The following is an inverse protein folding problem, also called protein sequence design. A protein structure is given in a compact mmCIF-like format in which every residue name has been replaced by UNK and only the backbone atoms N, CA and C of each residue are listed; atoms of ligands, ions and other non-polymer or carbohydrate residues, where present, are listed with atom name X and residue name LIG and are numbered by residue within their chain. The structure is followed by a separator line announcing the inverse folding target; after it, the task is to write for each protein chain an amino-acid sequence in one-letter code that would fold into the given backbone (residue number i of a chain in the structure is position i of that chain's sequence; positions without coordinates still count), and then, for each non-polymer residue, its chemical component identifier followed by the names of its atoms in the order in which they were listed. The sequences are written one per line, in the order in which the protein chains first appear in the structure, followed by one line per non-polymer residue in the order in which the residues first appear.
data_IF_618798269855
#
_entry.id   IF_618798269855
#
_cell.length_a   1.000
_cell.length_b   1.000
_cell.length_c   1.000
_cell.angle_alpha   90.00
_cell.angle_beta   90.00
_cell.angle_gamma   90.00
#
_symmetry.space_group_name_H-M   'P 1'
#
loop_
_entity.id
_entity.type
_entity.pdbx_description
1 polymer ?
#
# COMPACT_ATOMS: atom_id res chain seq x y z
N UNK A 1 7.81 -56.60 45.99
CA UNK A 1 8.14 -56.34 44.80
C UNK A 1 7.46 -55.43 44.19
N UNK A 2 6.31 -54.72 44.02
CA UNK A 2 5.70 -54.21 43.49
C UNK A 2 5.78 -53.22 43.15
N UNK A 3 6.42 -52.01 43.75
CA UNK A 3 6.52 -50.87 43.85
C UNK A 3 7.61 -50.39 43.34
N UNK A 4 8.69 -50.94 42.96
CA UNK A 4 9.85 -50.33 42.47
C UNK A 4 9.72 -50.73 40.71
N UNK A 5 8.94 -51.27 40.46
CA UNK A 5 8.88 -51.42 38.72
C UNK A 5 7.63 -49.99 38.43
N UNK A 6 6.65 -49.72 39.18
CA UNK A 6 5.85 -48.37 38.89
C UNK A 6 6.42 -47.02 38.90
N UNK A 7 7.70 -47.13 39.66
CA UNK A 7 8.79 -45.78 39.58
C UNK A 7 10.00 -46.07 38.52
N UNK A 8 10.38 -47.12 38.03
CA UNK A 8 11.13 -47.46 37.14
C UNK A 8 10.55 -46.61 35.90
N UNK A 9 9.06 -47.37 35.63
CA UNK A 9 7.98 -46.77 34.59
C UNK A 9 7.73 -45.20 34.46
N UNK A 10 7.90 -45.27 35.77
CA UNK A 10 7.45 -43.10 36.33
C UNK A 10 8.49 -42.33 35.38
N UNK A 11 9.73 -42.92 35.78
CA UNK A 11 11.16 -42.28 35.56
C UNK A 11 11.04 -42.44 33.73
N UNK A 12 10.99 -43.59 33.84
CA UNK A 12 11.31 -43.49 31.72
C UNK A 12 9.92 -43.08 31.24
N UNK A 13 8.80 -43.10 31.77
CA UNK A 13 7.73 -42.14 31.03
C UNK A 13 8.00 -40.54 31.29
N UNK A 14 8.73 -40.03 32.49
CA UNK A 14 8.99 -38.78 32.69
C UNK A 14 10.44 -37.99 31.77
N UNK A 15 11.18 -39.04 31.78
CA UNK A 15 12.66 -38.94 30.77
C UNK A 15 11.68 -38.77 29.34
N UNK A 16 11.15 -39.38 28.53
CA UNK A 16 10.27 -39.87 27.44
C UNK A 16 9.97 -38.25 27.06
N UNK A 17 9.35 -38.14 28.12
CA UNK A 17 8.33 -36.92 28.04
C UNK A 17 9.53 -35.84 27.76
N UNK A 18 10.18 -35.24 28.42
CA UNK A 18 11.19 -34.66 28.78
C UNK A 18 12.19 -34.34 27.53
N UNK A 19 12.24 -35.75 26.92
CA UNK A 19 13.02 -35.91 25.77
C UNK A 19 12.13 -35.36 24.54
N UNK A 20 11.27 -35.52 24.55
CA UNK A 20 9.92 -35.35 23.45
C UNK A 20 9.64 -33.48 23.49
N UNK A 21 9.82 -32.70 24.75
CA UNK A 21 9.11 -31.63 25.02
C UNK A 21 10.61 -31.13 24.34
N UNK A 22 11.56 -31.74 24.68
CA UNK A 22 13.27 -30.71 23.94
C UNK A 22 13.47 -30.82 22.77
N UNK A 23 12.66 -31.82 21.73
CA UNK A 23 12.75 -32.25 20.78
C UNK A 23 11.68 -31.41 20.04
N UNK A 24 10.77 -30.76 20.47
CA UNK A 24 9.78 -30.43 20.31
C UNK A 24 10.19 -28.85 20.11
N UNK A 25 11.12 -28.48 21.60
CA UNK A 25 11.08 -27.45 21.74
C UNK A 25 12.67 -26.27 20.96
N UNK A 26 13.26 -27.68 20.26
CA UNK A 26 14.38 -27.23 19.12
C UNK A 26 14.19 -27.27 17.83
N UNK A 27 12.78 -28.03 17.60
CA UNK A 27 11.85 -28.07 16.26
C UNK A 27 11.19 -26.84 16.41
N UNK A 28 10.82 -25.93 17.13
CA UNK A 28 10.03 -24.84 17.29
C UNK A 28 11.07 -23.76 17.47
N UNK A 29 12.47 -23.60 17.94
CA UNK A 29 13.85 -22.68 17.57
C UNK A 29 14.10 -22.92 16.27
N UNK A 30 14.31 -23.94 15.45
CA UNK A 30 14.31 -24.22 14.37
C UNK A 30 13.78 -23.22 13.12
N UNK A 31 12.14 -23.53 13.46
CA UNK A 31 11.34 -22.66 13.07
C UNK A 31 11.41 -21.19 12.75
N UNK A 32 12.09 -20.53 14.01
CA UNK A 32 12.05 -19.05 14.18
C UNK A 32 13.21 -18.55 12.79
N UNK A 33 12.87 -17.67 12.15
CA UNK A 33 13.72 -16.76 10.80
C UNK A 33 14.21 -15.41 11.68
N UNK A 34 15.33 -15.24 11.56
CA UNK A 34 15.70 -13.68 12.23
C UNK A 34 15.08 -12.75 11.38
N UNK A 35 14.38 -11.54 11.94
CA UNK A 35 13.99 -10.78 11.06
C UNK A 35 14.84 -9.74 10.25
N UNK A 36 14.71 -9.40 9.23
CA UNK A 36 15.44 -8.98 7.69
C UNK A 36 16.18 -7.58 8.63
N UNK A 37 16.90 -7.49 8.46
CA UNK A 37 17.37 -5.99 9.16
C UNK A 37 18.90 -5.58 7.72
N UNK A 38 17.97 -4.62 6.80
CA UNK A 38 19.00 -4.36 5.71
C UNK A 38 20.07 -3.77 6.22
N UNK A 39 21.63 -3.82 5.92
CA UNK A 39 22.44 -3.22 6.39
C UNK A 39 22.87 -1.90 5.56
N UNK A 40 23.56 -1.04 6.58
CA UNK A 40 24.07 0.39 6.57
C UNK A 40 22.49 1.25 6.03
N UNK A 41 21.25 1.06 6.11
CA UNK A 41 20.02 1.16 5.69
C UNK A 41 19.14 1.91 6.62
N UNK A 42 18.31 3.05 6.86
CA UNK A 42 17.30 3.13 7.82
C UNK A 42 15.92 2.88 7.04
N UNK A 43 15.31 2.60 8.00
CA UNK A 43 13.65 2.37 7.71
C UNK A 43 12.79 3.66 7.88
N UNK A 44 12.38 4.06 6.44
CA UNK A 44 11.21 5.17 6.22
C UNK A 44 10.15 4.64 6.97
N UNK A 45 9.15 6.23 7.27
CA UNK A 45 8.03 5.72 7.34
C UNK A 45 7.93 5.94 9.47
N UNK A 46 7.24 5.85 9.74
CA UNK A 46 6.14 5.83 11.68
C UNK A 46 7.15 4.81 12.05
N UNK A 47 7.65 5.00 13.79
CA UNK A 47 7.40 3.95 14.63
C UNK A 47 6.69 3.24 15.12
N UNK A 48 6.80 1.69 14.74
CA UNK A 48 5.86 1.13 14.88
C UNK A 48 5.02 1.31 15.92
N UNK A 49 3.86 1.13 15.85
CA UNK A 49 2.76 1.18 16.74
C UNK A 49 2.03 2.54 16.81
N UNK A 50 2.87 3.56 16.08
CA UNK A 50 2.33 5.10 15.95
C UNK A 50 1.71 5.05 14.78
N UNK A 51 1.10 5.78 14.94
CA UNK A 51 0.25 6.42 13.72
C UNK A 51 -0.49 8.39 14.05
N UNK A 52 -0.38 8.76 12.84
CA UNK A 52 -1.51 10.11 12.49
C UNK A 52 -2.70 10.12 12.86
N UNK A 53 -3.40 9.19 12.42
CA UNK A 53 -4.92 8.48 12.25
C UNK A 53 -5.05 7.78 13.74
N UNK A 54 -5.08 7.62 14.37
CA UNK A 54 -4.77 7.15 15.73
C UNK A 54 -6.47 7.63 16.44
N UNK A 55 -6.37 8.84 16.11
CA UNK A 55 -8.45 9.50 16.15
C UNK A 55 -8.70 9.42 15.16
N UNK A 56 -8.66 8.52 14.01
CA UNK A 56 -9.30 8.57 12.81
C UNK A 56 -11.04 8.62 12.99
N UNK A 57 -11.42 8.07 14.15
CA UNK A 57 -12.71 8.04 14.51
C UNK A 57 -13.30 8.85 14.85
N UNK A 58 -12.81 9.96 15.72
CA UNK A 58 -13.10 10.93 16.39
C UNK A 58 -14.11 11.85 15.93
N UNK A 59 -15.02 12.43 16.35
CA UNK A 59 -16.62 13.03 15.91
C UNK A 59 -16.23 13.93 15.37
N UNK A 60 -14.91 15.11 15.98
CA UNK A 60 -14.26 16.38 15.40
C UNK A 60 -14.39 16.15 14.09
N UNK A 61 -13.79 14.91 13.41
CA UNK A 61 -13.74 14.76 12.18
C UNK A 61 -15.01 15.02 11.01
N UNK A 62 -16.22 14.82 11.90
CA UNK A 62 -17.55 14.76 11.12
C UNK A 62 -18.01 16.17 10.38
N UNK A 63 -17.28 17.09 11.14
CA UNK A 63 -17.65 18.81 10.31
C UNK A 63 -15.96 19.66 10.14
N UNK A 64 -16.38 20.36 9.01
CA UNK A 64 -15.76 21.48 8.88
C UNK A 64 -15.34 22.11 10.17
N UNK A 65 -14.11 22.80 10.13
CA UNK A 65 -13.93 24.24 10.82
C UNK A 65 -13.47 25.41 9.51
N UNK A 66 -13.62 26.87 10.45
CA UNK A 66 -12.85 27.86 9.59
C UNK A 66 -11.72 27.84 8.90
N UNK A 67 -10.72 28.26 7.88
CA UNK A 67 -9.87 28.54 7.59
C UNK A 67 -8.78 29.46 9.13
N UNK A 68 -7.74 28.92 9.30
CA UNK A 68 -6.76 29.99 10.57
C UNK A 68 -5.95 28.74 11.46
N UNK A 69 -6.34 29.00 12.70
CA UNK A 69 -5.29 27.76 13.46
C UNK A 69 -6.26 27.68 14.70
N UNK A 70 -5.28 26.11 14.92
CA UNK A 70 -5.61 25.07 16.08
C UNK A 70 -5.51 26.14 17.50
N UNK A 71 -5.99 25.12 18.49
CA UNK A 71 -5.49 25.66 20.03
C UNK A 71 -4.26 25.57 20.53
N UNK A 72 -3.74 25.03 19.45
CA UNK A 72 -1.85 24.79 19.75
C UNK A 72 -1.25 25.53 18.33
N UNK A 73 -1.99 26.59 17.76
CA UNK A 73 -1.40 27.32 16.88
C UNK A 73 -1.00 26.58 15.34
N UNK A 74 -1.43 25.57 15.24
CA UNK A 74 -1.43 24.98 13.94
C UNK A 74 -2.49 25.42 12.97
N UNK A 75 -2.19 25.18 12.01
CA UNK A 75 -3.17 25.47 11.04
C UNK A 75 -4.21 24.61 10.79
N UNK A 76 -5.42 25.31 11.06
CA UNK A 76 -6.90 24.41 10.93
C UNK A 76 -7.00 23.57 9.60
N UNK A 77 -6.61 23.96 8.66
CA UNK A 77 -6.76 23.10 7.29
C UNK A 77 -5.29 22.41 7.20
N UNK A 78 -4.67 21.35 7.28
CA UNK A 78 -3.39 20.83 6.63
C UNK A 78 -3.42 19.24 6.83
N UNK A 79 -2.53 18.67 6.09
CA UNK A 79 -2.15 17.66 6.23
C UNK A 79 -1.93 16.80 7.38
N UNK A 80 -3.42 15.56 7.40
CA UNK A 80 -3.36 14.99 8.69
C UNK A 80 -2.47 13.38 8.67
N UNK A 81 -2.27 12.91 7.27
CA UNK A 81 -1.69 12.09 7.31
C UNK A 81 -1.09 11.51 5.91
N UNK A 82 0.43 11.27 6.04
CA UNK A 82 0.96 10.63 4.25
C UNK A 82 1.14 8.96 4.28
N UNK A 83 0.82 8.48 3.18
CA UNK A 83 0.92 7.12 3.23
C UNK A 83 1.57 6.88 1.27
N UNK A 84 2.97 6.19 1.59
CA UNK A 84 3.27 5.59 0.73
C UNK A 84 2.49 4.34 0.29
N UNK A 85 2.23 3.77 -1.02
CA UNK A 85 1.82 2.25 -1.16
C UNK A 85 3.04 1.69 -2.39
N UNK A 86 4.26 1.61 -1.53
CA UNK A 86 5.40 1.14 -2.70
C UNK A 86 4.85 -0.32 -3.66
N UNK A 87 4.11 -1.49 -3.25
CA UNK A 87 3.46 -2.21 -3.90
C UNK A 87 2.23 -2.25 -4.00
N UNK A 88 1.73 -2.00 -5.13
CA UNK A 88 0.24 -2.04 -5.71
C UNK A 88 -0.62 -2.68 -4.69
N UNK A 89 -1.62 -2.53 -4.38
CA UNK A 89 -2.51 -3.71 -3.72
C UNK A 89 -2.27 -3.91 -2.37
N UNK A 90 -1.16 -3.66 -1.72
CA UNK A 90 -0.79 -4.11 -0.65
C UNK A 90 -0.37 -2.85 0.48
N UNK A 91 -0.40 -3.09 1.74
CA UNK A 91 -0.43 -1.94 3.02
C UNK A 91 0.27 -1.18 2.82
N UNK A 92 -0.02 0.13 3.38
CA UNK A 92 0.77 1.06 3.15
C UNK A 92 2.03 1.34 3.80
N UNK A 93 2.62 2.19 4.08
CA UNK A 93 3.44 2.45 4.89
C UNK A 93 3.14 4.04 4.75
N UNK A 94 2.92 4.48 6.48
CA UNK A 94 2.65 5.84 6.86
C UNK A 94 3.98 6.47 7.45
N UNK A 95 3.95 7.51 6.81
CA UNK A 95 5.05 8.61 6.62
C UNK A 95 4.59 9.84 7.65
N UNK A 96 6.24 10.55 8.09
CA UNK A 96 5.84 11.65 8.61
C UNK A 96 6.23 12.93 7.27
N UNK A 97 7.09 12.78 7.00
CA UNK A 97 7.36 13.31 5.33
C UNK A 97 7.98 12.75 4.33
N UNK A 98 7.36 12.82 3.27
CA UNK A 98 8.05 12.24 1.90
C UNK A 98 8.06 13.65 0.46
N UNK A 99 9.44 13.19 -0.18
CA UNK A 99 9.83 13.32 -1.10
C UNK A 99 8.56 13.20 -2.34
N UNK A 100 8.30 14.29 -3.51
CA UNK A 100 7.39 14.35 -4.42
C UNK A 100 8.08 14.31 -5.72
N UNK A 101 8.26 13.59 -6.18
CA UNK A 101 8.68 12.69 -8.06
C UNK A 101 7.82 13.00 -8.85
N UNK A 102 8.01 13.15 -10.33
CA UNK A 102 6.84 13.44 -10.92
C UNK A 102 5.91 12.21 -11.22
N UNK A 103 5.93 11.44 -10.59
CA UNK A 103 5.38 9.60 -10.57
C UNK A 103 4.22 9.70 -9.22
N UNK A 104 4.63 11.22 -8.15
CA UNK A 104 3.84 10.96 -7.10
C UNK A 104 4.96 11.15 -5.77
N UNK A 105 4.24 10.73 -4.56
CA UNK A 105 5.22 10.72 -3.43
C UNK A 105 6.21 9.55 -3.75
N UNK A 106 7.54 9.66 -3.29
CA UNK A 106 8.68 8.65 -3.82
C UNK A 106 8.26 7.41 -2.71
N UNK A 107 8.95 5.92 -3.80
CA UNK A 107 8.32 4.97 -3.75
C UNK A 107 6.78 4.47 -3.88
N UNK A 108 5.79 5.57 -4.59
CA UNK A 108 4.25 4.70 -4.26
C UNK A 108 4.61 4.20 -5.40
N UNK A 109 3.69 2.91 -5.16
CA UNK A 109 3.20 2.01 -6.71
C UNK A 109 4.13 1.65 -7.64
N UNK A 110 5.60 1.85 -7.09
CA UNK A 110 6.71 1.08 -7.92
C UNK A 110 6.70 -0.51 -8.73
N UNK A 111 5.72 -1.34 -7.93
CA UNK A 111 5.70 -2.47 -7.66
C UNK A 111 4.50 -3.35 -7.60
N UNK A 112 4.26 -4.10 -8.06
CA UNK A 112 2.90 -4.74 -8.27
C UNK A 112 3.27 -6.27 -8.24
N UNK A 113 2.34 -6.68 -8.01
CA UNK A 113 2.11 -8.54 -8.72
C UNK A 113 1.14 -8.55 -9.63
N UNK A 114 1.87 -9.25 -10.56
CA UNK A 114 1.09 -9.67 -12.50
C UNK A 114 1.19 -11.50 -12.43
N UNK A 115 -0.09 -11.61 -12.53
CA UNK A 115 -0.04 -13.66 -13.19
C UNK A 115 -0.03 -13.54 -14.67
N UNK A 116 0.71 -14.49 -14.99
CA UNK A 116 0.66 -14.70 -16.85
C UNK A 116 -0.72 -15.51 -16.85
N UNK A 117 -1.21 -14.86 -18.32
CA UNK A 117 -1.98 -15.77 -18.81
C UNK A 117 -2.99 -15.84 -20.09
N UNK A 118 -3.64 -16.30 -20.91
CA UNK A 118 -3.05 -15.78 -22.62
C UNK A 118 -2.11 -15.15 -23.33
N UNK A 119 -0.96 -15.38 -22.67
CA UNK A 119 0.03 -15.34 -23.12
C UNK A 119 0.96 -13.50 -22.69
N UNK A 120 0.18 -13.15 -21.67
CA UNK A 120 0.29 -11.60 -21.08
C UNK A 120 0.66 -11.75 -19.67
N UNK A 121 1.54 -11.12 -18.97
CA UNK A 121 1.24 -10.64 -17.74
C UNK A 121 0.29 -9.43 -17.05
N UNK A 122 -0.79 -10.11 -16.37
CA UNK A 122 -2.04 -9.25 -16.02
C UNK A 122 -1.68 -8.75 -14.40
N UNK A 123 -1.78 -7.44 -13.94
CA UNK A 123 -1.80 -7.34 -12.77
C UNK A 123 -2.63 -7.63 -11.62
N UNK A 124 -2.73 -8.18 -10.45
CA UNK A 124 -3.69 -8.78 -9.79
C UNK A 124 -3.54 -7.40 -8.43
N UNK A 125 -4.56 -7.68 -8.42
CA UNK A 125 -4.85 -6.55 -7.36
C UNK A 125 -6.08 -6.87 -6.59
N UNK A 126 -6.77 -5.85 -5.30
CA UNK A 126 -7.41 -6.10 -4.24
C UNK A 126 -8.85 -5.73 -5.12
N UNK A 127 -9.00 -5.82 -6.39
CA UNK A 127 -10.45 -5.72 -7.29
C UNK A 127 -10.53 -7.55 -7.48
N UNK A 128 -9.48 -8.22 -7.72
CA UNK A 128 -9.45 -9.59 -7.99
C UNK A 128 -10.35 -10.17 -6.67
N UNK A 129 -10.96 -11.70 -6.81
CA UNK A 129 -11.72 -12.20 -6.28
C UNK A 129 -10.44 -12.75 -4.72
N UNK A 130 -9.62 -13.44 -5.70
CA UNK A 130 -8.97 -14.21 -5.34
C UNK A 130 -7.68 -13.49 -4.47
N UNK A 131 -7.37 -12.34 -4.55
CA UNK A 131 -5.97 -11.62 -4.05
C UNK A 131 -6.39 -10.98 -2.76
N UNK A 132 -7.81 -10.96 -2.19
CA UNK A 132 -7.77 -10.17 -0.74
C UNK A 132 -6.49 -10.60 0.22
N UNK A 133 -5.85 -11.29 -0.16
CA UNK A 133 -4.76 -11.63 0.93
C UNK A 133 -3.61 -10.54 0.71
N UNK A 134 -3.30 -10.08 -0.59
CA UNK A 134 -2.58 -8.81 -0.93
C UNK A 134 -2.84 -7.63 0.46
N UNK A 135 -4.06 -7.56 0.57
CA UNK A 135 -3.90 -6.75 1.70
C UNK A 135 -3.09 -6.97 3.14
N UNK A 136 -3.11 -8.33 3.23
CA UNK A 136 -2.29 -8.51 4.69
C UNK A 136 -0.49 -8.75 4.35
N UNK A 137 -0.08 -8.60 2.70
CA UNK A 137 1.57 -8.30 2.76
C UNK A 137 1.51 -6.71 3.15
N UNK A 138 2.98 -6.58 3.68
CA UNK A 138 3.48 -5.23 4.53
C UNK A 138 5.07 -4.88 4.22
N UNK A 139 4.92 -3.87 3.00
CA UNK A 139 6.08 -3.93 2.78
C UNK A 139 6.78 -2.54 3.66
N UNK A 140 7.68 -3.04 4.18
CA UNK A 140 9.01 -1.64 4.35
C UNK A 140 9.90 -1.34 3.30
N UNK A 141 9.98 0.18 3.78
CA UNK A 141 10.83 1.18 2.68
C UNK A 141 12.32 0.92 3.06
N UNK A 142 12.99 0.40 2.67
CA UNK A 142 14.88 0.59 4.04
C UNK A 142 15.57 1.32 2.79
N UNK A 143 16.31 2.86 3.12
CA UNK A 143 16.96 3.43 2.39
C UNK A 143 18.27 3.50 3.26
N UNK A 144 19.62 3.74 2.21
CA UNK A 144 21.03 4.13 2.45
C UNK A 144 20.94 5.05 3.80
N UNK A 145 21.56 4.71 4.50
CA UNK A 145 21.79 5.81 5.92
C UNK A 145 23.72 5.95 5.98
N UNK A 146 24.42 6.40 5.23
CA UNK A 146 25.29 7.23 5.94
C UNK A 146 26.13 7.07 6.92
N UNK A 147 25.11 7.77 8.29
CA UNK A 147 25.07 7.29 9.52
C UNK A 147 25.53 6.02 10.41
N UNK A 148 24.87 5.23 9.83
CA UNK A 148 24.99 3.87 10.02
C UNK A 148 25.97 3.34 10.48
N UNK A 149 26.24 2.35 11.59
CA UNK A 149 27.73 1.94 12.49
C UNK A 149 27.92 0.78 10.71
N UNK A 150 26.82 0.22 9.81
CA UNK A 150 27.40 -0.92 9.45
C UNK A 150 27.15 -0.41 7.88
N UNK A 151 27.12 0.78 7.78
CA UNK A 151 27.45 1.23 6.36
C UNK A 151 28.40 1.00 5.88
N UNK A 152 28.18 0.40 4.43
CA UNK A 152 29.18 0.27 2.94
C UNK A 152 28.83 0.73 1.58
N UNK A 153 29.44 1.45 1.21
CA UNK A 153 28.66 1.75 -0.42
C UNK A 153 28.63 0.87 -1.42
N UNK A 154 29.56 -0.39 -0.87
CA UNK A 154 30.03 -1.32 -2.33
C UNK A 154 28.92 -2.63 -1.58
N UNK A 155 27.98 -2.33 -0.27
CA UNK A 155 27.16 -3.38 0.06
C UNK A 155 25.84 -3.12 -0.83
N UNK A 156 24.94 -4.18 -1.37
CA UNK A 156 24.57 -4.47 -1.98
C UNK A 156 22.70 -3.26 -2.03
N UNK A 157 22.66 -3.40 -0.54
CA UNK A 157 21.10 -2.92 -0.34
C UNK A 157 21.63 -0.86 -1.11
N UNK A 158 22.64 -0.85 -0.47
CA UNK A 158 23.19 1.00 -0.76
C UNK A 158 23.45 1.13 -1.78
N UNK A 159 23.91 0.05 -2.82
CA UNK A 159 24.37 0.28 -4.49
C UNK A 159 23.01 0.31 -5.34
N UNK A 160 22.06 -0.59 -4.25
CA UNK A 160 20.10 -0.39 -4.76
C UNK A 160 19.77 0.63 -4.61
N UNK A 161 20.25 1.34 -3.82
CA UNK A 161 19.57 2.86 -3.05
C UNK A 161 18.42 2.62 -1.92
N UNK A 162 18.80 1.78 -1.18
CA UNK A 162 17.76 0.77 -0.67
C UNK A 162 17.39 -0.42 -0.93
N UNK A 163 16.74 -0.97 -0.40
CA UNK A 163 15.66 -2.17 -0.49
C UNK A 163 14.63 -2.22 0.19
N UNK A 164 13.47 -2.75 -0.41
CA UNK A 164 11.72 -3.34 -0.01
C UNK A 164 12.16 -4.30 0.89
N UNK A 165 11.57 -4.92 2.31
CA UNK A 165 11.00 -5.64 2.74
C UNK A 165 9.82 -5.94 3.28
N UNK A 166 9.84 -7.16 2.46
CA UNK A 166 8.21 -7.65 2.25
C UNK A 166 7.71 -8.77 3.16
N UNK A 167 6.76 -8.47 4.01
CA UNK A 167 6.49 -9.47 4.99
C UNK A 167 4.80 -10.26 5.18
N UNK A 168 4.85 -11.05 5.80
CA UNK A 168 3.58 -11.88 4.98
C UNK A 168 2.96 -12.90 6.10
N UNK A 169 1.84 -13.33 5.98
CA UNK A 169 1.17 -14.12 7.20
C UNK A 169 2.28 -15.63 6.67
N UNK A 170 2.80 -15.96 7.90
CA UNK A 170 2.84 -17.49 7.78
C UNK A 170 1.60 -18.45 7.44
N UNK A 171 1.96 -19.43 6.49
CA UNK A 171 0.88 -20.47 6.63
C UNK A 171 1.81 -21.65 7.29
N UNK A 172 0.87 -22.31 8.29
CA UNK A 172 1.35 -23.43 8.76
C UNK A 172 1.03 -24.53 7.91
N UNK A 173 1.17 -25.61 7.34
CA UNK A 173 1.28 -26.48 6.71
C UNK A 173 0.19 -27.51 6.93
N UNK A 174 -0.55 -28.54 6.55
CA UNK A 174 -1.35 -29.08 6.55
C UNK A 174 -0.63 -30.22 7.33
N UNK A 175 -1.61 -31.37 8.21
CA UNK A 175 -1.32 -32.20 9.24
C UNK A 175 -0.63 -31.91 10.68
N UNK A 176 -0.25 -33.01 11.48
CA UNK A 176 0.17 -32.55 12.87
C UNK A 176 0.95 -31.87 13.17
N UNK A 177 2.00 -31.91 12.37
CA UNK A 177 3.42 -31.04 12.04
C UNK A 177 3.05 -29.37 11.64
N UNK A 178 1.63 -29.13 11.07
CA UNK A 178 1.01 -27.78 11.08
C UNK A 178 0.51 -26.94 12.14
N UNK A 179 -0.52 -28.38 13.01
CA UNK A 179 -1.05 -27.91 14.79
C UNK A 179 0.11 -27.61 15.23
N UNK A 180 1.41 -28.27 15.78
CA UNK A 180 2.65 -27.92 16.08
C UNK A 180 3.17 -26.25 16.03
N UNK A 181 3.18 -26.22 14.48
CA UNK A 181 3.50 -24.49 13.98
C UNK A 181 2.84 -23.59 14.99
N UNK A 182 1.33 -23.99 14.23
CA UNK A 182 0.48 -22.96 15.04
C UNK A 182 0.41 -22.79 16.64
N UNK A 183 0.68 -23.90 17.51
CA UNK A 183 0.87 -23.70 19.02
C UNK A 183 2.17 -22.95 19.04
N UNK A 184 2.90 -23.25 18.25
CA UNK A 184 4.32 -22.49 18.28
C UNK A 184 4.24 -20.83 17.72
N UNK A 185 3.71 -20.48 16.58
CA UNK A 185 2.83 -19.24 16.51
C UNK A 185 2.07 -18.23 17.61
N UNK A 186 1.40 -19.06 18.05
CA UNK A 186 0.25 -18.43 19.25
C UNK A 186 1.01 -18.26 20.57
N UNK A 187 2.06 -19.07 20.89
CA UNK A 187 2.99 -19.00 21.80
C UNK A 187 4.06 -18.17 22.13
N UNK A 188 4.16 -17.37 20.66
CA UNK A 188 5.23 -16.84 20.23
C UNK A 188 6.49 -17.56 19.66
N UNK A 189 6.55 -18.22 19.76
CA UNK A 189 8.29 -19.40 19.90
C UNK A 189 8.58 -19.26 18.12
N UNK A 190 7.55 -18.93 17.29
CA UNK A 190 7.64 -19.21 16.16
C UNK A 190 7.05 -18.14 15.37
N UNK A 191 7.67 -16.85 14.30
CA UNK A 191 7.00 -16.15 13.93
C UNK A 191 5.86 -16.55 12.79
N UNK A 192 5.18 -15.76 13.37
CA UNK A 192 3.71 -15.48 12.40
C UNK A 192 3.93 -15.02 11.14
N UNK A 193 4.98 -14.07 10.83
CA UNK A 193 5.25 -13.84 9.40
C UNK A 193 6.75 -14.56 8.48
N UNK A 194 6.70 -14.16 7.35
CA UNK A 194 7.93 -14.64 6.74
C UNK A 194 8.38 -13.17 5.89
N UNK A 195 9.45 -13.11 5.91
CA UNK A 195 10.33 -11.68 5.20
C UNK A 195 11.24 -12.12 4.40
N UNK A 196 11.10 -11.38 2.90
CA UNK A 196 11.90 -11.49 1.86
C UNK A 196 12.37 -10.08 1.18
N UNK A 197 13.27 -9.54 0.45
CA UNK A 197 13.71 -8.71 0.81
C UNK A 197 14.02 -8.36 -1.26
N UNK A 198 13.91 -7.33 -1.78
CA UNK A 198 14.06 -6.93 -3.07
C UNK A 198 14.85 -5.25 -3.41
N UNK A 199 15.56 -5.09 -3.98
CA UNK A 199 16.27 -3.86 -4.40
C UNK A 199 14.98 -2.73 -4.79
N UNK A 200 15.06 -1.61 -3.92
CA UNK A 200 14.21 -0.91 -4.54
C UNK A 200 14.80 0.11 -6.26
N UNK A 201 15.85 -0.33 -6.69
CA UNK A 201 16.10 -0.17 -7.38
C UNK A 201 17.72 -0.90 -7.78
N UNK A 202 17.43 -1.66 -9.66
CA UNK A 202 17.88 -2.54 -9.95
C UNK A 202 19.53 -1.92 -10.31
N UNK A 203 20.70 -2.11 -10.04
CA UNK A 203 21.91 -2.35 -9.64
C UNK A 203 21.85 -2.49 -11.63
N UNK A 204 22.97 -1.67 -11.94
CA UNK A 204 23.16 -1.52 -13.46
C UNK A 204 23.68 -2.53 -14.20
N UNK A 205 23.85 -3.73 -13.54
CA UNK A 205 24.79 -5.17 -13.97
C UNK A 205 24.05 -6.03 -14.23
N UNK A 206 22.36 -5.60 -13.15
CA UNK A 206 21.29 -6.62 -12.66
C UNK A 206 20.47 -7.14 -13.94
N UNK A 207 20.46 -8.60 -14.05
CA UNK A 207 19.64 -8.83 -15.41
C UNK A 207 17.99 -9.12 -15.40
N UNK A 208 17.66 -8.32 -15.06
CA UNK A 208 15.88 -8.73 -14.56
C UNK A 208 15.53 -8.56 -15.70
N UNK A 209 14.98 -9.24 -16.36
CA UNK A 209 13.90 -9.62 -17.38
C UNK A 209 13.17 -8.08 -17.47
N UNK A 210 13.03 -7.84 -18.72
CA UNK A 210 12.04 -6.45 -18.94
C UNK A 210 10.36 -7.01 -19.70
N UNK A 211 9.94 -7.10 -19.43
CA UNK A 211 8.55 -7.10 -20.06
C UNK A 211 7.47 -6.49 -20.08
N UNK A 212 6.87 -6.70 -20.57
CA UNK A 212 5.29 -6.19 -21.23
C UNK A 212 4.06 -6.24 -20.21
N UNK A 213 3.73 -5.78 -19.22
CA UNK A 213 2.99 -5.93 -17.88
C UNK A 213 1.35 -5.17 -17.78
N UNK A 214 0.21 -6.05 -18.58
CA UNK A 214 -0.86 -5.23 -18.41
C UNK A 214 -1.07 -5.06 -17.30
N UNK A 215 -1.83 -3.10 -17.23
CA UNK A 215 -2.38 -2.42 -16.65
C UNK A 215 -3.38 -1.62 -17.07
N UNK A 216 -5.05 -2.36 -17.19
CA UNK A 216 -6.00 -1.81 -17.38
C UNK A 216 -6.22 -1.80 -19.34
N UNK A 217 -5.82 -0.63 -19.68
CA UNK A 217 -5.53 -0.57 -21.21
C UNK A 217 -4.45 -0.34 -21.79
N UNK A 218 -3.29 -0.23 -20.85
CA UNK A 218 -1.64 0.30 -20.65
C UNK A 218 -1.06 -1.70 -20.65
N UNK A 219 0.10 -0.91 -20.91
CA UNK A 219 1.06 -2.43 -20.97
C UNK A 219 2.69 -2.08 -21.10
N UNK A 220 2.82 -1.41 -20.18
CA UNK A 220 4.18 -0.48 -19.62
C UNK A 220 5.49 -1.57 -19.50
N UNK A 221 6.27 -1.59 -19.76
CA UNK A 221 7.34 -2.08 -19.65
C UNK A 221 7.95 -2.14 -17.95
N UNK A 222 7.91 -3.82 -17.82
CA UNK A 222 8.29 -3.31 -16.03
C UNK A 222 9.56 -4.90 -16.19
N UNK A 223 10.63 -4.69 -14.81
CA UNK A 223 11.38 -5.36 -14.46
C UNK A 223 10.82 -6.93 -14.06
N UNK A 224 11.13 -7.75 -14.75
CA UNK A 224 10.11 -9.12 -13.56
C UNK A 224 11.40 -9.56 -12.56
N UNK A 225 10.86 -9.36 -11.06
CA UNK A 225 11.69 -9.71 -9.84
C UNK A 225 11.18 -11.65 -9.30
N UNK A 226 11.01 -12.10 -10.38
CA UNK A 226 10.10 -13.66 -9.76
C UNK A 226 11.34 -14.38 -9.43
N UNK A 227 12.83 -14.22 -9.85
CA UNK A 227 14.09 -14.81 -9.08
C UNK A 227 14.22 -14.57 -7.55
N UNK A 228 13.33 -13.21 -7.38
CA UNK A 228 13.31 -13.17 -5.89
C UNK A 228 12.50 -13.64 -4.68
N UNK A 229 11.11 -14.09 -5.45
CA UNK A 229 10.44 -14.24 -4.90
C UNK A 229 10.41 -16.13 -4.08
N UNK A 230 9.82 -16.05 -3.01
CA UNK A 230 10.07 -17.30 -1.91
C UNK A 230 9.19 -18.03 -2.85
N UNK A 231 8.95 -19.19 -2.65
CA UNK A 231 7.64 -20.10 -2.62
C UNK A 231 6.72 -20.26 -1.87
N UNK A 232 6.73 -19.97 -0.26
CA UNK A 232 6.15 -19.37 0.05
C UNK A 232 5.54 -18.77 0.29
N UNK A 233 5.68 -17.42 -0.34
CA UNK A 233 4.76 -16.18 -0.92
C UNK A 233 3.39 -17.20 -1.74
N UNK A 234 3.92 -18.04 -2.52
CA UNK A 234 3.26 -18.25 -3.94
C UNK A 234 1.98 -19.40 -2.90
N UNK A 235 2.37 -20.15 -2.29
CA UNK A 235 1.41 -20.47 -1.39
C UNK A 235 0.36 -19.60 -0.94
N UNK A 236 0.75 -18.17 -0.13
CA UNK A 236 0.05 -17.48 0.20
C UNK A 236 -0.75 -16.79 -0.42
N UNK A 237 -0.13 -16.07 -1.64
CA UNK A 237 -0.91 -15.45 -2.68
C UNK A 237 -1.85 -16.26 -3.92
N UNK A 238 -1.46 -17.26 -4.13
CA UNK A 238 -1.61 -18.16 -5.16
C UNK A 238 -2.86 -19.38 -4.88
N UNK A 239 -3.96 -18.77 -5.61
CA UNK A 239 -5.12 -19.90 -5.89
C UNK A 239 -4.62 -21.03 -5.67
N UNK A 240 -3.72 -21.43 -7.17
CA UNK A 240 -3.40 -22.56 -7.13
C UNK A 240 -2.10 -22.50 -7.20
N UNK A 241 -0.88 -22.98 -5.83
CA UNK A 241 0.83 -22.70 -5.90
C UNK A 241 1.39 -23.49 -6.77
N UNK A 242 0.76 -24.12 -7.63
CA UNK A 242 1.38 -25.32 -7.96
C UNK A 242 1.73 -24.68 -9.59
N UNK A 243 0.73 -23.46 -10.22
CA UNK A 243 1.16 -23.04 -11.39
C UNK A 243 2.02 -22.00 -11.45
N UNK A 244 2.55 -21.66 -9.57
CA UNK A 244 3.28 -20.37 -10.06
C UNK A 244 3.09 -19.60 -11.34
N UNK A 245 2.06 -18.97 -11.24
CA UNK A 245 1.61 -17.35 -12.54
C UNK A 245 1.71 -16.39 -11.99
N UNK A 246 2.14 -16.05 -10.73
CA UNK A 246 2.58 -14.55 -10.04
C UNK A 246 4.05 -14.46 -10.07
N UNK A 247 3.83 -12.94 -10.46
CA UNK A 247 5.42 -12.53 -10.19
C UNK A 247 5.40 -11.24 -9.90
N UNK A 248 6.24 -10.49 -9.33
CA UNK A 248 6.67 -9.24 -8.24
C UNK A 248 7.35 -8.57 -9.96
N UNK A 249 6.73 -7.62 -10.19
CA UNK A 249 7.52 -6.58 -11.04
C UNK A 249 7.38 -5.32 -10.49
N UNK A 250 8.80 -4.46 -11.03
CA UNK A 250 9.07 -3.23 -10.21
C UNK A 250 8.38 -2.45 -12.10
N UNK A 251 8.03 -1.33 -11.84
CA UNK A 251 7.75 -0.42 -12.85
C UNK A 251 9.59 0.24 -13.63
N UNK A 252 9.41 -0.18 -14.88
CA UNK A 252 10.94 0.76 -15.71
C UNK A 252 11.12 2.06 -15.85
N UNK A 253 12.13 2.46 -14.96
CA UNK A 253 11.85 4.16 -15.28
C UNK A 253 12.27 4.87 -17.11
N UNK A 254 12.78 3.90 -18.11
CA UNK A 254 13.07 3.64 -19.20
C UNK A 254 11.45 4.14 -19.92
N UNK A 255 10.72 3.71 -19.61
CA UNK A 255 9.11 3.37 -20.04
C UNK A 255 8.18 4.17 -18.95
N UNK A 256 7.97 5.65 -18.24
CA UNK A 256 7.12 6.20 -17.77
C UNK A 256 5.78 5.83 -18.45
N UNK A 257 4.65 5.73 -17.66
CA UNK A 257 3.53 5.66 -17.97
C UNK A 257 2.56 7.47 -17.82
N UNK A 258 2.70 7.80 -18.97
CA UNK A 258 2.25 9.42 -19.18
C UNK A 258 0.83 9.49 -19.11
N UNK A 259 0.29 10.58 -18.74
CA UNK A 259 -0.86 10.93 -18.21
C UNK A 259 -1.38 12.25 -19.07
N UNK A 260 -2.51 12.43 -20.07
CA UNK A 260 -2.98 13.07 -21.08
C UNK A 260 -3.98 13.72 -20.16
N UNK A 261 -5.11 12.96 -20.07
CA UNK A 261 -6.56 13.11 -19.58
C UNK A 261 -6.37 13.71 -18.20
N UNK A 262 -7.53 14.76 -18.39
CA UNK A 262 -7.74 15.88 -17.24
C UNK A 262 -6.29 16.16 -16.27
N UNK A 263 -4.90 15.73 -16.95
CA UNK A 263 -3.80 16.20 -16.56
C UNK A 263 -3.16 17.55 -17.03
N UNK A 264 -2.77 18.20 -16.25
CA UNK A 264 -1.69 19.71 -16.65
C UNK A 264 -1.00 19.65 -18.00
N UNK A 265 -1.01 20.04 -18.91
CA UNK A 265 -0.11 19.67 -20.02
C UNK A 265 1.44 19.89 -19.48
N UNK A 266 2.25 19.54 -20.40
CA UNK A 266 3.79 20.08 -20.06
C UNK A 266 4.04 21.16 -20.15
N UNK A 267 3.59 22.13 -20.94
CA UNK A 267 3.62 23.71 -20.99
C UNK A 267 3.12 24.16 -20.14
N UNK A 268 1.98 23.80 -19.15
CA UNK A 268 1.73 24.27 -17.74
C UNK A 268 2.25 23.80 -16.51
N UNK A 269 3.34 22.69 -16.65
CA UNK A 269 3.79 22.45 -15.33
C UNK A 269 5.52 22.11 -15.59
N UNK A 270 5.82 22.22 -16.88
CA UNK A 270 7.24 22.37 -17.53
C UNK A 270 7.84 20.70 -17.45
N UNK A 271 6.69 19.56 -17.15
CA UNK A 271 6.92 17.89 -17.87
C UNK A 271 6.04 17.53 -18.11
N UNK A 272 6.37 16.60 -18.14
CA UNK A 272 4.57 15.50 -18.94
C UNK A 272 4.63 15.00 -17.66
N UNK A 273 3.30 14.95 -17.19
CA UNK A 273 2.55 13.97 -16.01
C UNK A 273 2.77 12.51 -16.18
N UNK A 274 3.22 11.46 -15.00
CA UNK A 274 3.40 10.27 -15.57
C UNK A 274 3.33 9.45 -14.15
N UNK A 275 3.39 8.23 -14.53
CA UNK A 275 2.83 7.14 -13.10
C UNK A 275 3.76 6.07 -13.24
N UNK A 276 3.79 5.12 -12.23
CA UNK A 276 4.41 3.96 -11.95
C UNK A 276 3.06 3.11 -12.42
N UNK A 277 3.06 2.16 -11.64
CA UNK A 277 1.26 1.35 -11.43
C UNK A 277 0.53 1.81 -10.39
N UNK A 278 0.31 3.03 -10.38
CA UNK A 278 -1.23 3.69 -10.00
C UNK A 278 -2.24 3.54 -11.03
N UNK A 279 -3.49 3.98 -10.57
CA UNK A 279 -4.37 3.23 -12.02
C UNK A 279 -4.38 4.81 -12.59
N UNK A 280 -4.21 5.90 -12.38
CA UNK A 280 -4.51 6.73 -13.24
C UNK A 280 -3.70 7.78 -12.78
N UNK A 281 -3.42 8.86 -11.66
CA UNK A 281 -2.49 10.02 -11.53
C UNK A 281 -1.93 9.67 -10.31
N UNK A 282 -0.70 10.26 -10.39
CA UNK A 282 0.48 9.74 -9.24
C UNK A 282 0.04 10.11 -7.90
N UNK A 283 -0.83 10.75 -7.45
CA UNK A 283 -1.09 11.34 -5.81
C UNK A 283 -2.65 11.30 -5.79
N UNK A 284 -3.42 10.60 -4.73
CA UNK A 284 -4.64 10.79 -4.18
C UNK A 284 -4.55 11.37 -3.21
N UNK A 285 -5.66 12.33 -3.14
CA UNK A 285 -5.38 12.89 -1.56
C UNK A 285 -7.23 12.90 -1.45
N UNK A 286 -7.66 12.49 -0.04
CA UNK A 286 -9.13 12.14 0.76
C UNK A 286 -8.56 13.49 1.73
N UNK A 287 -10.35 13.74 2.19
CA UNK A 287 -10.16 14.66 3.42
C UNK A 287 -11.23 14.12 4.24
N UNK A 288 -10.57 13.90 5.60
CA UNK A 288 -11.29 13.78 6.90
C UNK A 288 -12.51 13.75 6.85
N UNK A 289 -13.50 14.91 7.10
CA UNK A 289 -14.83 14.97 7.21
C UNK A 289 -15.60 13.91 5.54
N UNK A 290 -15.40 14.25 4.24
CA UNK A 290 -15.42 13.17 3.22
C UNK A 290 -16.11 11.77 4.12
N UNK A 291 -14.82 11.55 3.96
CA UNK A 291 -14.66 10.24 5.19
C UNK A 291 -15.46 9.45 6.21
N UNK A 292 -15.51 10.51 7.10
CA UNK A 292 -16.68 10.41 7.74
C UNK A 292 -18.17 10.53 7.32
N UNK A 293 -18.88 11.16 6.28
CA UNK A 293 -19.57 11.30 6.29
C UNK A 293 -20.51 10.13 5.65
N UNK A 294 -19.27 9.57 4.57
CA UNK A 294 -19.19 7.80 3.87
C UNK A 294 -19.17 6.48 5.16
N UNK A 295 -18.48 6.81 6.27
CA UNK A 295 -18.34 6.27 7.52
C UNK A 295 -19.76 5.74 8.23
N UNK A 296 -20.45 7.26 8.19
CA UNK A 296 -21.56 7.29 9.38
C UNK A 296 -22.85 6.57 8.35
N UNK A 297 -22.85 6.81 7.19
CA UNK A 297 -24.24 6.29 6.29
C UNK A 297 -24.00 4.47 6.00
N UNK A 298 -22.56 4.21 5.95
CA UNK A 298 -22.19 2.27 5.86
C UNK A 298 -21.97 2.00 7.73
N UNK A 299 -22.40 2.74 8.23
CA UNK A 299 -22.09 2.02 9.82
C UNK A 299 -23.01 1.19 10.16
N UNK A 300 -23.72 0.56 9.85
CA UNK A 300 -25.23 -0.42 9.58
C UNK A 300 -24.50 -1.78 9.49
N UNK A 301 -23.05 -1.81 8.56
CA UNK A 301 -22.49 -3.04 7.92
C UNK A 301 -21.38 -2.94 8.11
N UNK A 302 -20.58 -1.89 8.17
CA UNK A 302 -19.25 -1.93 8.18
C UNK A 302 -18.89 -0.37 9.54
N UNK A 303 -18.79 -0.85 10.62
CA UNK A 303 -18.89 0.09 12.23
C UNK A 303 -17.77 0.59 12.23
N UNK A 304 -16.67 -0.25 11.77
CA UNK A 304 -15.59 1.34 11.70
C UNK A 304 -14.66 1.20 10.25
N UNK A 305 -15.35 1.41 9.80
CA UNK A 305 -14.64 2.35 8.41
C UNK A 305 -13.42 2.93 8.62
N UNK A 306 -12.21 2.48 8.06
CA UNK A 306 -11.10 2.72 8.03
C UNK A 306 -10.91 3.64 6.96
N UNK A 307 -9.97 4.89 7.02
CA UNK A 307 -9.49 5.55 5.76
C UNK A 307 -8.30 4.88 5.20
N UNK A 308 -8.15 4.22 5.70
CA UNK A 308 -7.09 3.34 4.64
C UNK A 308 -7.42 2.40 3.39
N UNK A 309 -8.91 2.11 3.74
CA UNK A 309 -9.20 1.64 2.89
C UNK A 309 -9.65 2.58 1.23
N UNK A 310 -9.42 3.11 1.37
CA UNK A 310 -9.67 4.32 0.42
C UNK A 310 -8.49 4.41 -0.17
N UNK A 311 -7.03 4.33 0.12
CA UNK A 311 -5.64 4.09 0.09
C UNK A 311 -5.14 5.54 -0.77
N UNK A 312 -5.56 6.89 0.14
CA UNK A 312 -5.08 8.11 -0.27
C UNK A 312 -4.03 8.66 -0.05
N UNK A 313 -2.84 8.71 -0.55
CA UNK A 313 -1.28 9.27 -0.51
C UNK A 313 -1.54 10.75 0.54
N UNK A 314 -2.50 11.63 0.75
CA UNK A 314 -2.59 12.33 1.28
C UNK A 314 -3.46 12.58 2.10
N UNK A 315 -4.04 12.66 3.28
CA UNK A 315 -5.18 12.73 3.98
C UNK A 315 -4.88 14.29 4.52
N UNK A 316 -5.92 15.01 4.52
CA UNK A 316 -6.38 16.04 5.12
C UNK A 316 -7.09 16.41 5.84
N UNK A 317 -6.73 17.40 6.92
CA UNK A 317 -8.43 17.27 7.92
C UNK A 317 -8.53 19.35 8.05
N UNK A 318 -9.88 19.40 8.35
CA UNK A 318 -10.05 21.13 8.29
C UNK A 318 -11.39 21.15 7.47
N UNK A 319 -11.22 20.81 6.06
CA UNK A 319 -12.41 21.31 5.55
C UNK A 319 -13.75 20.74 5.35
N UNK A 320 -14.96 21.22 5.34
CA UNK A 320 -16.18 20.72 5.24
C UNK A 320 -16.58 18.83 4.19
N UNK A 321 -16.92 18.08 4.66
CA UNK A 321 -17.71 16.68 3.90
C UNK A 321 -17.36 17.34 2.07
N UNK A 322 -16.72 16.78 1.34
CA UNK A 322 -16.95 16.68 0.17
C UNK A 322 -16.48 17.91 -0.42
N UNK A 323 -15.93 19.18 0.37
CA UNK A 323 -15.44 20.24 0.02
C UNK A 323 -14.49 20.26 -0.57
N UNK A 324 -13.47 19.18 -1.04
CA UNK A 324 -12.39 19.06 -1.95
C UNK A 324 -12.61 18.55 -3.54
N UNK A 325 -14.29 18.22 -3.83
CA UNK A 325 -14.79 18.01 -4.84
C UNK A 325 -15.16 19.10 -6.16
N UNK A 326 -14.68 20.31 -5.74
CA UNK A 326 -14.31 21.46 -5.89
C UNK A 326 -12.89 22.00 -6.41
N UNK A 327 -12.06 21.56 -5.79
CA UNK A 327 -10.24 21.94 -5.87
C UNK A 327 -9.92 22.01 -7.50
N UNK A 328 -9.61 22.76 -7.79
CA UNK A 328 -8.63 23.02 -9.55
C UNK A 328 -7.25 22.71 -9.07
N UNK A 329 -7.15 23.68 -7.88
CA UNK A 329 -5.32 24.21 -7.32
C UNK A 329 -5.62 24.25 -5.89
N UNK A 330 -4.64 23.55 -5.34
CA UNK A 330 -4.35 23.42 -4.09
C UNK A 330 -3.12 24.09 -4.14
N UNK A 331 -2.61 24.54 -2.75
CA UNK A 331 -1.02 25.01 -2.06
C UNK A 331 -1.19 24.17 -0.92
N UNK A 332 -0.03 23.15 -0.88
CA UNK A 332 0.03 22.39 -0.09
C UNK A 332 2.11 22.77 1.09
N UNK A 333 2.26 23.26 1.57
CA UNK A 333 3.55 23.75 2.71
C UNK A 333 3.72 24.41 2.08
N UNK A 334 3.35 25.53 1.03
CA UNK A 334 3.65 26.49 0.09
C UNK A 334 4.15 26.03 -1.15
N UNK A 335 3.55 24.44 -1.54
CA UNK A 335 3.57 23.96 -2.74
C UNK A 335 2.58 23.58 -3.59
N UNK A 336 2.24 24.73 -4.86
CA UNK A 336 1.23 23.97 -5.68
C UNK A 336 0.97 22.92 -6.14
N UNK A 337 -0.05 21.86 -5.82
CA UNK A 337 -0.32 20.75 -6.72
C UNK A 337 -1.59 21.18 -7.43
N UNK A 338 -1.54 20.49 -8.81
CA UNK A 338 -2.77 20.58 -9.46
C UNK A 338 -3.75 19.70 -9.18
N UNK A 339 -5.26 19.55 -9.26
CA UNK A 339 -5.94 18.45 -8.77
C UNK A 339 -6.44 18.51 -10.28
N UNK A 340 -6.54 17.11 -10.67
CA UNK A 340 -6.88 16.59 -11.96
C UNK A 340 -8.29 16.24 -12.56
N UNK A 341 -8.96 15.46 -11.40
CA UNK A 341 -10.31 14.92 -11.25
C UNK A 341 -10.68 14.48 -10.21
N UNK A 342 -11.98 14.35 -9.88
CA UNK A 342 -12.52 13.65 -8.80
C UNK A 342 -12.26 11.57 -9.04
N UNK A 343 -11.78 11.57 -7.61
CA UNK A 343 -11.42 9.81 -7.88
C UNK A 343 -12.30 9.10 -7.75
N UNK A 344 -12.85 8.74 -9.24
CA UNK A 344 -13.73 7.51 -9.16
C UNK A 344 -13.61 6.17 -8.72
N UNK A 345 -14.25 5.63 -8.04
CA UNK A 345 -14.46 4.35 -6.75
C UNK A 345 -14.67 3.50 -7.72
N UNK A 346 -13.56 1.97 -7.26
CA UNK A 346 -13.91 0.92 -7.41
C UNK A 346 -14.57 0.32 -6.31
N UNK A 347 -14.80 -1.28 -6.20
CA UNK A 347 -14.70 -1.99 -5.40
C UNK A 347 -13.21 -2.45 -4.11
N UNK A 348 -12.53 -1.95 -4.60
CA UNK A 348 -11.19 -2.06 -3.78
C UNK A 348 -11.38 -2.03 -2.21
N UNK A 349 -12.19 -0.89 -2.06
CA UNK A 349 -12.36 0.10 -0.13
C UNK A 349 -13.33 -1.23 0.27
N UNK A 350 -13.80 -2.58 -0.20
CA UNK A 350 -14.71 -3.41 0.36
C UNK A 350 -13.73 -4.29 0.81
N UNK A 351 -12.45 -4.51 0.94
CA UNK A 351 -11.37 -5.45 1.66
C UNK A 351 -11.15 -4.65 2.70
N UNK A 352 -11.35 -5.27 4.09
CA UNK A 352 -10.58 -4.76 5.42
C UNK A 352 -8.65 -4.74 4.84
N UNK A 353 -8.00 -3.83 5.31
CA UNK A 353 -7.13 -3.55 5.10
C UNK A 353 -6.06 -4.70 6.36
N UNK A 354 -6.74 -4.61 7.21
CA UNK A 354 -6.51 -5.39 8.37
C UNK A 354 -6.54 -6.76 8.76
N UNK A 355 -8.02 -7.31 8.30
CA UNK A 355 -8.15 -8.64 7.79
C UNK A 355 -7.90 -9.33 6.65
N UNK A 356 -8.03 -8.89 5.75
CA UNK A 356 -7.73 -9.08 4.16
C UNK A 356 -9.45 -9.63 3.85
N UNK A 357 -10.64 -9.54 4.55
CA UNK A 357 -11.92 -9.79 4.24
C UNK A 357 -12.46 -9.04 3.37
N UNK A 358 -13.00 -9.53 2.20
CA UNK A 358 -13.92 -8.43 1.64
C UNK A 358 -15.49 -8.55 1.89
N UNK A 359 -15.89 -7.35 2.13
CA UNK A 359 -17.58 -7.23 2.68
C UNK A 359 -18.17 -7.25 0.81
N UNK A 360 -19.38 -7.85 1.02
CA UNK A 360 -19.70 -8.30 0.01
C UNK A 360 -20.28 -6.97 -1.15
N UNK A 361 -20.70 -5.70 -0.38
CA UNK A 361 -21.06 -4.55 -1.11
C UNK A 361 -20.72 -3.03 -0.42
N UNK A 362 -20.33 -3.29 0.49
CA UNK A 362 -19.96 -1.85 1.25
C UNK A 362 -18.38 -1.80 0.97
N UNK A 363 -17.93 -0.64 0.82
CA UNK A 363 -18.88 0.78 1.30
C UNK A 363 -19.87 1.11 -0.53
N UNK A 364 -18.85 0.38 -1.32
CA UNK A 364 -18.90 0.51 -2.42
C UNK A 364 -20.82 0.88 -2.61
N UNK A 365 -21.60 -0.23 -2.24
CA UNK A 365 -23.41 0.33 -2.37
C UNK A 365 -23.68 1.77 -2.14
N UNK A 366 -22.91 2.21 -0.56
CA UNK A 366 -23.71 3.22 0.07
C UNK A 366 -22.91 4.74 -0.41
N UNK A 367 -21.90 4.30 -1.05
CA UNK A 367 -20.91 5.39 -1.92
C UNK A 367 -21.84 5.74 -3.54
N UNK A 368 -21.92 4.29 -4.04
CA UNK A 368 -22.94 4.72 -5.40
C UNK A 368 -24.70 4.73 -5.50
N UNK A 369 -24.77 5.09 -3.75
CA UNK A 369 -26.23 5.48 -3.50
C UNK A 369 -26.29 6.96 -3.49
N UNK A 370 -25.34 7.77 -3.57
CA UNK A 370 -25.57 9.00 -3.46
C UNK A 370 -24.18 9.95 -3.59
N UNK A 371 -23.29 9.11 -4.30
CA UNK A 371 -21.48 10.14 -4.74
C UNK A 371 -21.50 9.14 -6.21
N UNK A 372 -22.77 9.62 -6.78
CA UNK A 372 -22.65 9.41 -8.83
C UNK A 372 -22.69 11.00 -9.30
N UNK A 373 -21.11 11.79 -9.02
CA UNK A 373 -21.44 12.98 -8.99
C UNK A 373 -20.94 13.93 -10.26
N UNK A 374 -20.09 12.86 -10.53
CA UNK A 374 -19.68 12.99 -12.43
C UNK A 374 -20.15 12.52 -13.23
N UNK A 375 -19.98 13.91 -14.28
CA UNK A 375 -20.71 13.53 -15.36
C UNK A 375 -20.25 13.09 -16.50
N UNK A 376 -18.66 12.88 -16.56
CA UNK A 376 -17.87 12.17 -17.07
C UNK A 376 -18.35 10.54 -16.83
N UNK A 377 -18.97 9.99 -15.65
CA UNK A 377 -18.96 8.60 -15.50
C UNK A 377 -20.15 8.67 -14.68
N UNK A 378 -21.19 8.51 -14.96
CA UNK A 378 -22.41 8.89 -14.57
C UNK A 378 -23.05 7.40 -13.23
N UNK A 379 -21.56 6.20 -13.53
CA UNK A 379 -22.10 4.82 -13.32
C UNK A 379 -21.21 5.06 -11.68
N UNK A 380 -20.62 5.40 -11.48
CA UNK A 380 -19.38 5.15 -10.65
C UNK A 380 -19.43 5.93 -9.89
N UNK A 381 -18.96 5.89 -8.31
CA UNK A 381 -18.96 7.20 -6.99
C UNK A 381 -17.49 7.49 -7.37
N UNK A 382 -17.63 8.67 -6.94
CA UNK A 382 -16.97 9.38 -6.06
C UNK A 382 -16.23 9.49 -5.04
N UNK A 383 -14.89 9.68 -4.51
CA UNK A 383 -14.38 9.98 -3.12
C UNK A 383 -13.18 10.75 -3.64
N UNK A 384 -12.81 11.54 -2.98
CA UNK A 384 -11.49 12.09 -2.90
C UNK A 384 -10.90 12.95 -4.14
N UNK A 385 -9.72 13.02 -4.39
CA UNK A 385 -9.29 13.81 -5.52
C UNK A 385 -7.64 13.13 -5.90
N UNK A 386 -8.31 12.82 -7.62
CA UNK A 386 -6.54 12.81 -7.89
C UNK A 386 -6.01 13.93 -8.65
N UNK A 387 -4.24 14.04 -8.24
CA UNK A 387 -3.67 15.15 -8.05
C UNK A 387 -2.14 15.01 -8.58
N UNK A 388 -2.09 15.76 -9.59
CA UNK A 388 -0.08 16.14 -10.18
C UNK A 388 0.49 16.94 -9.53
N UNK A 389 1.81 16.50 -9.22
CA UNK A 389 2.78 17.37 -8.90
C UNK A 389 3.12 18.80 -9.64
N UNK A 390 2.88 19.94 -9.05
CA UNK A 390 3.24 21.55 -10.24
C UNK A 390 4.67 21.63 -10.77
N UNK A 391 5.53 20.70 -10.40
CA UNK A 391 6.77 20.87 -10.41
C UNK A 391 7.75 19.70 -9.95
N UNK A 392 8.95 19.60 -10.61
CA UNK A 392 9.58 18.04 -10.94
C UNK A 392 10.06 17.48 -9.30
N UNK A 393 10.35 17.85 -8.08
CA UNK A 393 10.46 17.51 -6.68
C UNK A 393 10.04 18.74 -5.42
N UNK A 394 9.03 18.22 -4.66
CA UNK A 394 9.59 18.89 -3.55
C UNK A 394 9.11 18.08 -2.24
N UNK A 395 9.21 18.30 -0.96
CA UNK A 395 9.25 17.72 0.32
C UNK A 395 7.51 18.29 0.92
N UNK A 396 6.85 17.18 0.95
CA UNK A 396 5.41 17.51 1.87
C UNK A 396 5.76 16.64 3.30
N UNK A 397 4.98 17.19 4.39
CA UNK A 397 5.06 16.78 5.36
C UNK A 397 3.65 17.06 5.99
N UNK A 398 3.67 16.11 7.47
CA UNK A 398 2.09 15.73 7.87
C UNK A 398 2.63 16.98 8.69
N UNK A 399 0.86 17.86 9.26
CA UNK A 399 1.11 19.45 9.92
C UNK A 399 0.81 20.60 8.26
N UNK A 400 1.60 19.63 7.39
CA UNK A 400 1.67 21.09 6.14
C UNK A 400 0.35 21.80 6.25
N UNK A 401 0.69 23.32 6.05
CA UNK A 401 -0.94 23.66 6.25
C UNK A 401 -1.81 23.77 4.49
N UNK A 402 -2.42 23.70 4.61
CA UNK A 402 -3.43 23.66 2.83
C UNK A 402 -4.04 24.86 2.82
N UNK A 403 -4.00 25.35 1.29
CA UNK A 403 -4.76 26.42 1.03
C UNK A 403 -5.34 26.33 -0.32
N UNK A 404 -6.62 26.32 -0.65
CA UNK A 404 -7.00 26.40 -1.89
C UNK A 404 -6.94 27.78 -2.86
N UNK A 405 -6.65 27.37 -4.14
CA UNK A 405 -6.39 28.39 -4.75
C UNK A 405 -7.28 28.84 -5.82
N UNK A 406 -7.54 27.75 -6.21
CA UNK A 406 -8.73 27.65 -7.30
C UNK A 406 -9.92 26.57 -7.01
N UNK A 407 -11.13 27.05 -7.34
CA UNK A 407 -11.81 26.35 -7.39
C UNK A 407 -12.80 26.19 -8.78
N UNK A 408 -13.43 24.68 -9.63
CA UNK A 408 -14.42 24.66 -10.19
C UNK A 408 -14.96 23.64 -10.35
N UNK A 409 -15.83 23.21 -11.28
CA UNK A 409 -16.21 21.77 -12.13
C UNK A 409 -14.95 20.72 -12.73
N UNK A 410 -15.81 19.85 -12.31
CA UNK A 410 -14.45 18.48 -12.90
C UNK A 410 -15.45 17.87 -13.78
N UNK A 411 -15.09 17.04 -14.73
CA UNK A 411 -15.53 16.49 -15.72
C UNK A 411 -14.29 15.11 -16.00
N UNK A 412 -14.61 13.93 -15.88
CA UNK A 412 -13.81 12.97 -15.62
C UNK A 412 -13.48 12.31 -17.12
N UNK A 413 -12.57 12.55 -17.75
CA UNK A 413 -12.15 11.52 -18.84
C UNK A 413 -11.61 10.76 -19.17
N UNK A 414 -12.53 9.68 -19.59
CA UNK A 414 -12.74 8.19 -19.02
C UNK A 414 -11.06 7.65 -20.02
N UNK A 415 -9.90 6.54 -19.10
CA UNK A 415 -8.73 5.97 -19.77
C UNK A 415 -8.95 5.51 -21.00
N UNK A 416 -8.45 5.88 -22.22
CA UNK A 416 -8.47 5.33 -23.55
C UNK A 416 -7.74 4.65 -23.39
N UNK A 417 -8.23 3.41 -24.83
CA UNK A 417 -7.11 2.25 -25.02
C UNK A 417 -5.93 3.25 -26.27
N UNK A 418 -4.06 3.26 -26.58
CA UNK A 418 -3.53 3.11 -27.17
C UNK A 418 -4.32 3.63 -28.49
N UNK A 419 -4.22 4.73 -29.17
CA UNK A 419 -4.94 5.27 -30.56
C UNK A 419 -6.43 5.44 -30.49
N UNK A 420 -7.03 5.43 -29.57
CA UNK A 420 -8.37 5.92 -29.19
C UNK A 420 -8.88 7.20 -28.92
N UNK A 421 -9.72 7.84 -29.74
CA UNK A 421 -9.71 9.46 -29.67
C UNK A 421 -10.71 9.92 -28.94
N UNK A 422 -10.90 10.69 -28.35
CA UNK A 422 -11.99 11.23 -27.95
C UNK A 422 -12.09 12.79 -28.64
N UNK A 423 -13.51 13.33 -29.30
CA UNK A 423 -13.20 14.58 -29.63
C UNK A 423 -13.03 15.17 -28.55
N UNK A 424 -12.20 16.61 -28.85
CA UNK A 424 -11.74 17.74 -27.69
C UNK A 424 -11.14 17.77 -26.58
N UNK A 425 -10.48 16.78 -26.94
CA UNK A 425 -9.14 16.21 -26.17
C UNK A 425 -7.65 16.12 -27.03
#
# INVERSE_FOLDING_TARGET
MPLNLAWEEAILSKGTLISALAGLFFLLISLKTPAIRPKGCRRLGLPPGTSNLRDEYDSKYSQGVPVGQDDQGRPSWRVKALFSYPLKSCRGVELQASNVVPTGLEYDRQFTFAGYNNDKWNIRTLRNKDFNRLALVEPEIWVPDPSAHDYDPNSAEVQSRGVMVISYPRIAPKGMYGKVVKAGMALNICNRQRQFQVPLHPSADSKFPQVPVKIWKDSPIALDYGALIPDSLHEFLDSDPSKRTLTLFRASPSHPREIFRNAPTKEDIGFQPNTAFADAYPIHLLNMSSHRDVASRCAYAIPQLSIQRFRANIVVQGPSAFEEDHWKRVSIGGTEIYTSCRTVRCRLPNVDPVTGDRHKAEPDKTLKSYRRIDEGDPTNACLGMQLVPSKGEFVLRVGDKLDVLETGLHQYIKMLAPGEQVEGV
#
